data_IF_448167173775
#
_entry.id   IF_448167173775
#
_cell.length_a   1.000
_cell.length_b   1.000
_cell.length_c   1.000
_cell.angle_alpha   90.00
_cell.angle_beta   90.00
_cell.angle_gamma   90.00
#
_symmetry.space_group_name_H-M   'P 1'
#
loop_
_entity.id
_entity.type
_entity.pdbx_description
1 polymer ?
#
# COMPACT_ATOMS: atom_id res chain seq x y z
N UNK A 1 -17.92 -1.28 -3.22
CA UNK A 1 -17.03 -0.06 -2.19
C UNK A 1 -16.17 0.46 -3.45
N UNK A 2 -15.66 1.28 -3.48
CA UNK A 2 -14.80 1.85 -4.74
C UNK A 2 -13.48 1.76 -3.91
N UNK A 3 -12.57 1.66 -4.96
CA UNK A 3 -11.00 1.86 -4.69
C UNK A 3 -10.01 2.34 -5.14
N UNK A 4 -9.74 3.34 -3.82
CA UNK A 4 -8.54 4.34 -3.96
C UNK A 4 -6.95 4.50 -3.87
N UNK A 5 -6.63 5.34 -4.54
CA UNK A 5 -4.89 5.04 -3.82
C UNK A 5 -4.84 5.68 -2.35
N UNK A 6 -4.43 5.54 -1.79
CA UNK A 6 -3.81 5.68 -0.36
C UNK A 6 -2.23 5.56 -0.21
N UNK A 7 -1.52 6.77 0.24
CA UNK A 7 -0.22 7.05 0.15
C UNK A 7 0.37 6.41 1.95
N UNK A 8 1.52 5.65 2.02
CA UNK A 8 1.62 5.38 3.45
C UNK A 8 2.22 7.02 3.50
N UNK A 9 2.32 7.16 4.77
CA UNK A 9 2.63 8.64 5.95
C UNK A 9 4.02 8.62 6.04
N UNK A 10 4.67 7.39 6.59
CA UNK A 10 5.62 6.60 7.22
C UNK A 10 5.90 6.60 8.43
N UNK A 11 4.93 6.84 8.81
CA UNK A 11 4.59 6.91 10.84
C UNK A 11 3.86 5.67 11.24
N UNK A 12 4.03 5.05 12.03
CA UNK A 12 2.87 3.92 12.81
C UNK A 12 3.41 2.43 12.05
N UNK A 13 2.12 1.58 12.65
CA UNK A 13 1.97 0.40 11.61
C UNK A 13 1.49 0.73 10.44
N UNK A 14 1.91 -0.23 9.31
CA UNK A 14 2.02 -0.34 7.98
C UNK A 14 0.35 -1.10 7.80
N UNK A 15 -0.27 -1.44 8.61
CA UNK A 15 -1.20 -2.53 8.95
C UNK A 15 -2.64 -1.96 9.42
N UNK A 16 -2.32 -0.34 9.96
CA UNK A 16 -3.37 0.28 10.19
C UNK A 16 -3.73 1.38 9.01
N UNK A 17 -5.12 1.40 9.15
CA UNK A 17 -5.34 2.10 7.85
C UNK A 17 -5.06 3.62 8.14
N UNK A 18 -4.90 3.93 9.71
CA UNK A 18 -4.67 5.51 9.90
C UNK A 18 -3.14 6.44 9.84
N UNK A 19 -2.37 5.03 9.22
CA UNK A 19 -0.75 5.29 9.02
C UNK A 19 -1.28 5.92 6.99
N UNK A 20 -2.00 5.56 7.03
CA UNK A 20 -2.87 6.01 5.16
C UNK A 20 -2.98 7.27 4.83
N UNK A 21 -2.90 8.17 4.13
CA UNK A 21 -3.70 9.37 3.49
C UNK A 21 -4.15 8.79 1.58
N UNK A 22 -5.09 9.26 1.64
CA UNK A 22 -6.00 8.95 0.00
C UNK A 22 -4.91 10.39 -0.89
N UNK A 23 -4.81 9.73 -1.83
CA UNK A 23 -4.11 10.50 -3.13
C UNK A 23 -5.04 10.18 -4.48
N UNK A 24 -4.69 11.18 -5.18
CA UNK A 24 -5.33 11.41 -6.40
C UNK A 24 -4.44 10.80 -7.77
N UNK A 25 -2.70 10.47 -7.46
CA UNK A 25 -2.34 10.41 -8.76
C UNK A 25 -1.79 8.93 -7.91
N UNK A 26 -1.51 7.87 -9.68
CA UNK A 26 -1.24 6.47 -9.26
C UNK A 26 -0.09 6.94 -8.89
N UNK A 27 1.11 5.79 -8.10
CA UNK A 27 2.00 5.28 -7.70
C UNK A 27 2.97 4.96 -8.86
N UNK A 28 4.55 5.61 -8.72
CA UNK A 28 5.15 5.04 -10.13
C UNK A 28 6.45 3.90 -9.85
N UNK A 29 6.43 4.06 -8.05
CA UNK A 29 7.59 2.99 -6.94
C UNK A 29 7.18 1.89 -6.89
N UNK A 30 8.28 1.22 -7.33
CA UNK A 30 8.06 -0.37 -7.74
C UNK A 30 9.50 -1.34 -6.52
N UNK A 31 9.92 -1.04 -6.09
CA UNK A 31 10.68 -1.84 -4.97
C UNK A 31 11.23 -0.68 -3.62
N UNK A 32 11.61 -1.39 -2.86
CA UNK A 32 11.84 -0.39 -1.64
C UNK A 32 12.08 -1.26 -0.58
N UNK A 33 12.51 -0.60 0.55
CA UNK A 33 12.28 -0.96 2.15
C UNK A 33 11.50 -0.38 3.22
N UNK A 34 10.53 0.56 2.66
CA UNK A 34 9.34 0.74 3.04
C UNK A 34 7.65 0.65 2.30
N UNK A 35 6.84 1.03 3.00
CA UNK A 35 5.29 1.17 2.35
C UNK A 35 5.31 2.45 1.73
N UNK A 36 5.24 2.48 0.21
CA UNK A 36 4.74 3.20 -0.68
C UNK A 36 3.27 3.83 -0.57
N UNK A 37 2.83 3.04 -1.12
CA UNK A 37 0.99 3.13 -1.41
C UNK A 37 0.42 1.71 -1.31
N UNK A 38 -0.82 2.28 -0.99
CA UNK A 38 -1.54 0.92 -1.35
C UNK A 38 -3.28 1.14 -1.94
N UNK A 39 -3.61 0.28 -2.87
CA UNK A 39 -4.74 0.05 -3.31
C UNK A 39 -5.93 -0.25 -2.70
N UNK A 40 -6.60 0.52 -1.62
CA UNK A 40 -7.37 -0.22 -0.97
C UNK A 40 -8.57 0.23 -1.36
N UNK A 41 -9.73 -0.50 -0.73
CA UNK A 41 -11.08 -0.58 -0.06
C UNK A 41 -11.07 1.27 0.48
N UNK A 42 -12.29 2.22 0.11
CA UNK A 42 -12.47 3.21 0.68
C UNK A 42 -12.36 4.18 -0.33
N UNK A 43 -13.27 5.62 -0.04
CA UNK A 43 -13.61 6.74 -0.68
C UNK A 43 -13.12 7.81 0.07
N UNK A 44 -13.26 7.90 1.31
CA UNK A 44 -12.76 9.26 2.24
C UNK A 44 -11.01 9.00 2.47
N UNK A 45 -10.89 10.47 3.45
CA UNK A 45 -9.22 10.40 3.87
C UNK A 45 -8.46 8.87 3.96
N UNK A 46 -9.02 8.18 4.87
CA UNK A 46 -8.36 6.87 4.60
C UNK A 46 -8.61 5.74 4.31
N UNK A 47 -8.33 4.46 4.16
CA UNK A 47 -8.97 3.33 3.80
C UNK A 47 -9.85 3.18 4.65
N UNK A 48 -10.90 2.12 4.15
CA UNK A 48 -12.12 1.37 4.97
C UNK A 48 -11.29 0.27 5.87
N UNK A 49 -11.88 0.65 7.21
CA UNK A 49 -11.46 -0.17 8.04
C UNK A 49 -12.22 -1.76 8.62
N UNK A 50 -11.55 -2.75 8.68
CA UNK A 50 -10.53 -3.14 8.77
C UNK A 50 -9.66 -3.08 7.42
N UNK A 51 -8.56 -2.96 6.70
CA UNK A 51 -7.50 -3.49 6.14
C UNK A 51 -7.93 -5.25 5.61
N UNK A 52 -8.73 -5.62 4.34
CA UNK A 52 -8.79 -6.90 4.31
C UNK A 52 -7.69 -7.67 4.29
N UNK A 53 -7.82 -9.08 4.67
CA UNK A 53 -6.84 -10.12 4.77
C UNK A 53 -5.55 -10.41 3.81
N UNK A 54 -6.48 -10.15 2.46
CA UNK A 54 -5.67 -9.82 1.36
C UNK A 54 -4.34 -8.76 1.07
N UNK A 55 -5.23 -8.03 1.89
CA UNK A 55 -4.20 -6.42 1.69
C UNK A 55 -3.23 -6.56 2.67
N UNK A 56 -3.55 -6.90 3.93
CA UNK A 56 -2.92 -7.41 5.40
C UNK A 56 -1.50 -8.40 4.73
N UNK A 57 -1.90 -9.61 4.04
CA UNK A 57 -1.07 -10.49 3.41
C UNK A 57 -0.03 -9.87 2.48
N UNK A 58 -0.74 -9.00 1.49
CA UNK A 58 0.38 -8.46 0.36
C UNK A 58 1.46 -7.26 1.27
N UNK A 59 0.78 -6.46 1.92
CA UNK A 59 1.90 -5.75 2.93
C UNK A 59 2.75 -6.29 3.43
N UNK A 60 2.65 -7.51 4.45
CA UNK A 60 3.73 -8.17 4.60
C UNK A 60 4.82 -8.80 3.84
N UNK A 61 4.11 -9.17 2.95
CA UNK A 61 4.82 -9.93 1.40
C UNK A 61 5.48 -8.97 0.86
N UNK A 62 5.36 -7.57 0.64
CA UNK A 62 6.18 -6.16 0.14
C UNK A 62 7.03 -6.03 1.06
N UNK A 63 7.07 -6.12 2.15
CA UNK A 63 8.05 -5.44 3.74
C UNK A 63 9.29 -6.75 3.51
N UNK A 64 8.63 -8.06 3.52
CA UNK A 64 9.98 -9.11 3.04
C UNK A 64 10.43 -9.43 2.34
N UNK A 65 10.02 -8.60 0.97
CA UNK A 65 10.38 -9.51 -0.05
C UNK A 65 11.08 -8.16 -0.64
N UNK A 66 10.46 -7.02 -0.75
CA UNK A 66 11.10 -5.74 -1.28
C UNK A 66 10.16 -5.20 -2.53
N UNK A 67 9.65 -6.42 -2.82
CA UNK A 67 8.63 -6.31 -4.27
C UNK A 67 7.19 -5.84 -4.14
N UNK A 68 6.87 -5.30 -5.26
CA UNK A 68 4.94 -4.94 -5.46
C UNK A 68 4.50 -6.57 -5.16
N UNK A 69 3.73 -6.03 -4.62
CA UNK A 69 2.69 -7.55 -4.15
C UNK A 69 1.33 -6.99 -5.22
N UNK A 70 0.20 -8.21 -5.50
CA UNK A 70 1.04 -9.59 -5.38
C UNK A 70 2.15 -9.65 -6.70
N UNK A 71 3.19 -10.49 -6.04
CA UNK A 71 4.30 -10.86 -7.25
C UNK A 71 3.61 -11.15 -8.92
N UNK A 72 2.55 -11.62 -9.54
CA UNK A 72 1.99 -12.24 -10.12
C UNK A 72 2.60 -11.03 -11.40
N UNK A 73 3.16 -12.02 -12.50
CA UNK A 73 3.15 -10.83 -13.76
C UNK A 73 1.61 -10.69 -14.37
N UNK A 74 1.67 -9.20 -14.73
CA UNK A 74 0.73 -8.78 -15.63
C UNK A 74 -0.92 -8.85 -14.38
N UNK A 75 -0.62 -8.97 -13.46
CA UNK A 75 -1.47 -8.25 -12.30
C UNK A 75 -1.29 -7.23 -12.21
N UNK A 76 -2.85 -6.25 -11.26
CA UNK A 76 -2.83 -5.20 -11.05
C UNK A 76 -2.41 -5.41 -9.33
N UNK A 77 -0.90 -4.72 -9.55
CA UNK A 77 -0.36 -4.64 -8.06
C UNK A 77 -1.13 -3.36 -6.94
N UNK A 78 -1.01 -4.32 -6.17
CA UNK A 78 -2.16 -3.39 -4.80
C UNK A 78 -1.32 -2.76 -3.92
N UNK A 79 0.05 -3.37 -3.81
CA UNK A 79 0.75 -2.68 -2.89
C UNK A 79 2.31 -1.81 -3.55
N UNK A 80 2.50 -0.75 -3.04
CA UNK A 80 3.82 -0.55 -3.79
C UNK A 80 4.52 0.05 -2.64
N UNK A 81 6.21 -0.35 -3.25
CA UNK A 81 7.22 0.53 -2.08
C UNK A 81 8.28 1.36 -2.53
N UNK A 82 9.06 2.28 -1.60
CA UNK A 82 10.31 3.49 -1.65
C UNK A 82 11.21 2.79 -1.46
N UNK A 83 12.04 3.03 -1.80
CA UNK A 83 13.33 3.40 -0.94
C UNK A 83 13.29 4.21 0.18
N UNK A 84 13.20 4.09 0.89
CA UNK A 84 13.72 4.82 2.33
C UNK A 84 14.71 5.78 2.05
N UNK A 85 14.59 7.44 2.06
CA UNK A 85 15.80 8.26 1.66
C UNK A 85 16.54 8.19 3.01
N UNK A 86 17.88 8.41 2.93
CA UNK A 86 18.43 8.48 4.49
C UNK A 86 18.24 9.50 4.86
#
# INVERSE_FOLDING_TARGET
>A
MAKSWYVYTGFGDPLLTTSYAKIKVKPVTSCGNQICAIYAEGENFRPDIPLSQNMTSYIKKALITGQLQPEIPDAKKYVYLRYREP
#
